data_IF_857953210064
#
_entry.id   IF_857953210064
#
_cell.length_a   1.000
_cell.length_b   1.000
_cell.length_c   1.000
_cell.angle_alpha   90.00
_cell.angle_beta   90.00
_cell.angle_gamma   90.00
#
_symmetry.space_group_name_H-M   'P 1'
#
loop_
_entity.id
_entity.type
_entity.pdbx_description
1 polymer ?
#
# COMPACT_ATOMS: atom_id res chain seq x y z
N UNK A 1 -14.43 11.93 -15.18
CA UNK A 1 -14.59 11.52 -14.08
C UNK A 1 -15.60 13.13 -13.26
N UNK A 2 -16.32 12.23 -11.97
CA UNK A 2 -17.47 13.04 -11.34
C UNK A 2 -16.65 13.08 -10.13
N UNK A 3 -16.71 14.45 -9.75
CA UNK A 3 -16.11 14.82 -8.29
C UNK A 3 -17.09 16.05 -7.55
N UNK A 4 -17.83 15.72 -7.07
CA UNK A 4 -18.44 16.34 -6.18
C UNK A 4 -17.71 16.63 -4.77
N UNK A 5 -16.37 18.02 -4.67
CA UNK A 5 -16.11 18.05 -3.22
C UNK A 5 -16.72 19.53 -2.83
N UNK A 6 -17.10 19.49 -1.73
CA UNK A 6 -17.93 20.81 -0.86
C UNK A 6 -17.36 21.06 0.38
N UNK A 7 -16.56 21.10 0.50
CA UNK A 7 -15.58 21.24 2.14
C UNK A 7 -16.68 22.18 3.14
N UNK A 8 -16.83 22.87 2.92
CA UNK A 8 -17.76 23.60 3.44
C UNK A 8 -18.92 22.92 4.12
N UNK A 9 -19.48 21.94 3.38
CA UNK A 9 -20.37 20.93 3.93
C UNK A 9 -20.00 19.71 4.41
N UNK A 10 -18.53 19.55 4.47
CA UNK A 10 -17.51 18.59 4.91
C UNK A 10 -17.80 17.43 4.12
N UNK A 11 -18.22 17.93 2.49
CA UNK A 11 -18.44 16.44 1.60
C UNK A 11 -17.26 15.98 0.62
N UNK A 12 -17.27 14.78 -0.01
CA UNK A 12 -16.41 14.27 -1.06
C UNK A 12 -17.17 12.94 -1.64
N UNK A 13 -18.49 13.55 -2.83
CA UNK A 13 -18.32 12.13 -3.50
C UNK A 13 -17.34 11.77 -5.01
N UNK A 14 -17.00 11.17 -4.89
CA UNK A 14 -15.75 10.31 -6.26
C UNK A 14 -16.32 9.97 -6.71
N UNK A 15 -16.46 9.39 -8.10
CA UNK A 15 -16.17 8.61 -9.41
C UNK A 15 -15.12 8.73 -10.78
N UNK A 16 -14.27 8.48 -10.34
CA UNK A 16 -13.24 8.47 -10.90
C UNK A 16 -13.04 7.18 -11.92
N UNK A 17 -12.57 7.66 -13.13
CA UNK A 17 -12.17 6.49 -14.44
C UNK A 17 -11.15 7.12 -15.09
N UNK A 18 -9.42 6.75 -14.59
CA UNK A 18 -8.57 7.30 -15.53
C UNK A 18 -8.24 6.21 -16.34
N UNK A 19 -7.39 6.30 -17.88
CA UNK A 19 -6.87 5.34 -18.67
C UNK A 19 -5.75 6.49 -18.84
N UNK A 20 -4.56 5.14 -19.01
CA UNK A 20 -3.59 6.21 -19.42
C UNK A 20 -2.68 5.23 -20.47
N UNK A 21 -2.28 5.76 -21.53
CA UNK A 21 -1.50 4.42 -22.84
C UNK A 21 -0.33 3.95 -21.71
N UNK A 22 0.10 3.18 -22.94
CA UNK A 22 1.60 2.80 -22.44
C UNK A 22 2.27 4.09 -22.21
N UNK A 23 3.34 4.39 -21.35
CA UNK A 23 4.23 5.40 -21.07
C UNK A 23 3.54 6.76 -20.79
N UNK A 24 2.11 6.41 -20.02
CA UNK A 24 1.64 7.17 -19.27
C UNK A 24 2.46 7.73 -17.57
N UNK A 25 1.47 9.04 -17.51
CA UNK A 25 2.06 9.35 -15.90
C UNK A 25 2.17 8.53 -15.17
N UNK A 26 1.25 7.60 -14.38
CA UNK A 26 0.92 6.61 -13.66
C UNK A 26 1.58 5.50 -13.67
N UNK A 27 2.33 5.23 -14.94
CA UNK A 27 3.11 4.02 -15.05
C UNK A 27 4.42 4.66 -14.96
N UNK A 28 4.99 5.96 -15.28
CA UNK A 28 6.16 6.02 -14.85
C UNK A 28 6.85 6.67 -13.61
N UNK A 29 5.41 7.16 -12.83
CA UNK A 29 5.09 7.41 -11.52
C UNK A 29 5.55 6.06 -10.57
N UNK A 30 4.49 5.62 -11.00
CA UNK A 30 4.96 4.25 -10.23
C UNK A 30 6.42 3.23 -10.64
N UNK A 31 7.03 3.61 -11.37
CA UNK A 31 8.18 2.66 -12.11
C UNK A 31 7.62 1.66 -12.79
N UNK A 32 6.78 1.12 -13.01
CA UNK A 32 6.31 -0.18 -13.92
C UNK A 32 7.24 -0.83 -15.12
N UNK A 33 7.84 -1.83 -14.49
CA UNK A 33 8.33 -2.47 -15.77
C UNK A 33 7.52 -2.23 -17.16
N UNK A 34 8.11 -1.94 -18.03
CA UNK A 34 7.63 -2.20 -19.17
C UNK A 34 6.86 -0.50 -19.76
N UNK A 35 6.29 0.55 -18.71
CA UNK A 35 5.59 1.27 -18.78
C UNK A 35 4.11 0.69 -19.23
N UNK A 36 3.44 -0.46 -19.20
CA UNK A 36 2.15 -0.77 -19.75
C UNK A 36 0.70 0.24 -19.74
N UNK A 37 -0.12 -0.06 -20.38
CA UNK A 37 -0.99 0.72 -20.15
C UNK A 37 -1.73 0.48 -19.22
N UNK A 38 -2.55 1.74 -18.15
CA UNK A 38 -2.80 1.50 -17.29
C UNK A 38 -4.46 2.21 -16.66
N UNK A 39 -5.35 1.76 -16.53
CA UNK A 39 -6.88 2.25 -16.28
C UNK A 39 -7.02 1.95 -14.56
N UNK A 40 -7.38 3.28 -13.77
CA UNK A 40 -8.09 3.56 -12.79
C UNK A 40 -9.38 3.44 -12.51
N UNK A 41 -9.98 2.75 -11.74
CA UNK A 41 -11.46 2.90 -10.93
C UNK A 41 -11.68 3.50 -10.27
N UNK A 42 -11.70 4.61 -9.49
CA UNK A 42 -12.08 4.56 -7.48
C UNK A 42 -13.58 5.27 -7.68
N UNK A 43 -13.91 4.84 -6.74
CA UNK A 43 -15.59 4.83 -6.15
C UNK A 43 -15.55 5.48 -5.00
N UNK A 44 -16.10 6.77 -3.99
CA UNK A 44 -16.08 6.75 -2.60
C UNK A 44 -17.24 8.25 -2.65
N UNK A 45 -17.55 7.89 -0.96
CA UNK A 45 -18.63 8.80 -0.85
C UNK A 45 -18.37 8.92 0.37
N UNK A 46 -18.56 10.37 1.43
CA UNK A 46 -18.62 10.36 2.48
C UNK A 46 -18.03 11.67 2.87
N UNK A 47 -17.95 12.39 4.46
CA UNK A 47 -17.61 13.48 4.55
C UNK A 47 -15.75 13.45 4.23
N UNK A 48 -15.43 14.50 4.58
CA UNK A 48 -13.86 15.06 3.63
C UNK A 48 -13.24 14.65 4.68
N UNK A 49 -13.39 15.08 5.91
CA UNK A 49 -12.92 14.19 7.42
C UNK A 49 -13.14 13.10 7.26
N UNK A 50 -14.12 12.38 6.93
CA UNK A 50 -14.24 10.41 7.37
C UNK A 50 -14.76 10.13 5.70
N UNK A 51 -13.85 10.00 4.58
CA UNK A 51 -14.23 9.68 3.42
C UNK A 51 -13.80 7.85 3.19
N UNK A 52 -14.37 7.12 2.60
CA UNK A 52 -14.51 5.89 2.16
C UNK A 52 -14.76 5.42 0.60
N UNK A 53 -13.75 4.61 0.25
CA UNK A 53 -13.92 4.56 -1.27
C UNK A 53 -13.36 3.16 -1.89
N UNK A 54 -13.63 2.48 -2.83
CA UNK A 54 -12.91 1.52 -3.40
C UNK A 54 -12.13 1.85 -4.49
N UNK A 55 -11.26 1.07 -4.82
CA UNK A 55 -10.09 1.58 -5.83
C UNK A 55 -10.40 0.18 -6.84
N UNK A 56 -9.85 -0.04 -8.24
CA UNK A 56 -9.60 -0.59 -8.80
C UNK A 56 -8.22 -0.58 -9.99
N UNK A 57 -7.21 -1.18 -9.44
CA UNK A 57 -5.89 -0.93 -10.63
C UNK A 57 -5.58 -1.98 -11.09
N UNK A 58 -5.60 -1.63 -13.09
CA UNK A 58 -6.27 -2.71 -13.76
C UNK A 58 -4.75 -2.18 -14.49
N UNK A 59 -3.87 -3.00 -14.88
CA UNK A 59 -2.90 -3.05 -16.11
C UNK A 59 -2.87 -3.98 -16.91
N UNK A 60 -2.54 -3.49 -18.67
CA UNK A 60 -2.49 -4.04 -19.28
C UNK A 60 -3.84 -4.91 -19.32
N UNK A 61 -4.77 -4.40 -19.51
CA UNK A 61 -6.04 -5.13 -19.39
C UNK A 61 -6.38 -6.21 -18.24
N UNK A 62 -5.58 -6.39 -17.23
CA UNK A 62 -5.91 -7.57 -16.44
C UNK A 62 -5.93 -6.32 -14.84
N UNK A 63 -6.90 -7.10 -14.27
CA UNK A 63 -7.35 -6.69 -13.15
C UNK A 63 -6.07 -6.81 -11.68
N UNK A 64 -5.57 -6.25 -11.60
CA UNK A 64 -4.06 -6.22 -10.73
C UNK A 64 -4.79 -6.24 -9.01
N UNK A 65 -5.22 -5.44 -9.05
CA UNK A 65 -5.73 -4.86 -7.20
C UNK A 65 -6.78 -4.47 -6.85
N UNK A 66 -7.61 -4.82 -6.39
CA UNK A 66 -8.71 -3.95 -5.80
C UNK A 66 -8.69 -4.21 -3.91
N UNK A 67 -8.73 -2.30 -4.01
CA UNK A 67 -8.88 -2.31 -2.61
C UNK A 67 -9.85 -1.88 -1.82
N UNK A 68 -10.21 -1.25 -0.73
CA UNK A 68 -10.89 -0.67 0.06
C UNK A 68 -10.34 0.51 0.79
N UNK A 69 -10.12 1.69 1.06
CA UNK A 69 -9.70 2.64 1.70
C UNK A 69 -10.85 3.33 2.37
N UNK A 70 -9.66 3.52 3.72
CA UNK A 70 -10.99 5.05 4.78
C UNK A 70 -9.66 5.99 4.76
N UNK A 71 -10.36 7.27 5.06
CA UNK A 71 -9.49 7.87 5.54
C UNK A 71 -10.21 8.78 6.42
N UNK A 72 -9.52 9.36 7.78
CA UNK A 72 -10.09 9.85 8.47
C UNK A 72 -9.40 11.02 9.20
N UNK A 73 -9.98 12.53 9.44
CA UNK A 73 -9.08 13.42 10.24
C UNK A 73 -9.46 13.45 11.80
N UNK A 74 -8.12 13.25 12.64
CA UNK A 74 -8.31 12.76 13.80
C UNK A 74 -7.73 14.02 14.61
N UNK A 75 -7.68 13.99 15.95
CA UNK A 75 -6.91 14.90 17.12
C UNK A 75 -5.61 14.56 16.73
N UNK A 76 -5.23 13.27 16.43
CA UNK A 76 -3.85 13.05 16.44
C UNK A 76 -3.43 13.28 14.73
N UNK A 77 -4.17 13.18 13.68
CA UNK A 77 -3.72 13.44 12.89
C UNK A 77 -3.92 12.59 11.14
N UNK A 78 -4.02 12.14 9.96
CA UNK A 78 -4.44 10.97 9.46
C UNK A 78 -4.70 9.77 9.42
N UNK A 79 -5.45 9.44 9.92
CA UNK A 79 -6.11 8.33 10.38
C UNK A 79 -6.52 7.72 8.61
N UNK A 80 -6.06 6.61 8.26
CA UNK A 80 -5.73 5.61 7.12
C UNK A 80 -6.42 4.65 7.34
N UNK A 81 -7.38 3.32 6.49
CA UNK A 81 -7.00 2.18 6.42
C UNK A 81 -7.26 1.45 5.14
N UNK A 82 -6.71 0.66 5.05
CA UNK A 82 -6.70 0.08 3.69
C UNK A 82 -6.72 -1.54 3.91
N UNK A 83 -7.72 -2.20 2.88
CA UNK A 83 -7.94 -3.53 2.29
C UNK A 83 -7.71 -4.09 1.26
N UNK A 84 -6.78 -5.22 0.56
CA UNK A 84 -6.92 -5.53 -0.66
C UNK A 84 -6.45 -6.77 -0.92
N UNK A 85 -6.34 -7.13 -2.19
CA UNK A 85 -5.29 -8.33 -2.75
C UNK A 85 -5.20 -7.85 -3.79
N UNK A 86 -4.38 -8.70 -4.54
CA UNK A 86 -4.01 -8.27 -6.03
C UNK A 86 -2.38 -9.34 -6.40
N UNK A 87 -2.28 -9.13 -7.34
CA UNK A 87 -0.66 -9.38 -7.54
C UNK A 87 0.47 -8.68 -7.80
N UNK A 88 1.35 -8.27 -6.80
CA UNK A 88 2.01 -6.93 -6.87
C UNK A 88 3.46 -7.70 -7.22
N UNK A 89 3.58 -8.71 -7.16
CA UNK A 89 5.80 -9.33 -7.68
C UNK A 89 5.25 -8.69 -8.86
N UNK A 90 4.87 -8.50 -9.87
CA UNK A 90 5.26 -8.10 -10.96
C UNK A 90 5.85 -6.62 -11.20
N UNK A 91 5.63 -5.83 -10.26
CA UNK A 91 5.69 -4.35 -10.09
C UNK A 91 6.52 -3.49 -8.71
N UNK A 92 7.60 -4.90 -8.32
CA UNK A 92 8.05 -4.50 -7.01
C UNK A 92 9.68 -4.49 -7.05
N UNK A 93 10.43 -4.05 -6.97
CA UNK A 93 11.95 -3.85 -7.07
C UNK A 93 11.91 -5.63 -7.13
N UNK A 94 13.42 -5.82 -7.60
CA UNK A 94 13.37 -7.36 -7.89
C UNK A 94 14.20 -8.00 -6.27
N UNK A 95 14.70 -7.50 -5.27
CA UNK A 95 14.88 -7.85 -4.07
C UNK A 95 13.85 -7.99 -3.22
N UNK A 96 12.60 -7.60 -4.09
CA UNK A 96 11.06 -8.10 -2.47
C UNK A 96 10.42 -8.81 -3.57
N UNK A 97 10.43 -9.31 -4.79
CA UNK A 97 9.61 -10.01 -5.66
C UNK A 97 9.39 -11.18 -5.02
N UNK A 98 10.57 -11.94 -4.42
CA UNK A 98 10.28 -13.45 -3.95
C UNK A 98 9.23 -13.03 -2.87
N UNK A 99 8.92 -12.08 -1.86
CA UNK A 99 8.06 -11.79 -0.81
C UNK A 99 6.79 -12.03 -1.16
N UNK A 100 6.09 -11.40 -2.24
CA UNK A 100 4.85 -11.08 -2.76
C UNK A 100 4.22 -11.91 -3.81
N UNK A 101 5.29 -13.37 -4.05
CA UNK A 101 4.97 -14.65 -4.73
C UNK A 101 3.37 -14.39 -4.82
N UNK A 102 2.91 -15.37 -6.10
CA UNK A 102 1.60 -15.63 -5.94
C UNK A 102 0.66 -14.27 -5.84
N UNK A 103 -0.70 -14.60 -5.51
CA UNK A 103 -1.92 -13.85 -4.85
C UNK A 103 -1.28 -13.08 -3.66
N UNK A 104 -0.79 -11.81 -3.29
CA UNK A 104 -1.10 -11.21 -2.07
C UNK A 104 -2.18 -10.48 -1.67
N UNK A 105 -2.51 -10.57 -0.30
CA UNK A 105 -3.35 -10.13 0.58
C UNK A 105 -2.87 -9.06 1.61
N UNK A 106 -3.55 -8.02 1.75
CA UNK A 106 -2.94 -6.99 2.72
C UNK A 106 -4.52 -6.05 3.68
N UNK A 107 -3.78 -5.90 4.55
CA UNK A 107 -4.99 -4.81 5.58
C UNK A 107 -3.72 -4.03 6.52
N UNK A 108 -4.03 -3.41 6.30
CA UNK A 108 -3.08 -2.12 7.42
C UNK A 108 -4.35 -0.66 7.69
N UNK A 109 -3.89 -0.19 8.97
CA UNK A 109 -4.40 0.83 9.61
C UNK A 109 -3.60 1.71 10.28
N UNK A 110 -3.50 2.74 10.23
CA UNK A 110 -2.47 4.07 10.92
C UNK A 110 -2.87 5.24 10.70
N UNK A 111 -2.45 5.77 12.07
CA UNK A 111 -2.44 7.55 11.80
C UNK A 111 -0.70 8.46 11.25
N UNK A 112 -0.59 9.24 10.67
CA UNK A 112 0.10 9.72 9.84
C UNK A 112 0.02 10.94 10.83
N UNK A 113 0.86 11.25 11.80
CA UNK A 113 0.48 11.91 13.15
C UNK A 113 1.00 13.13 12.71
N UNK A 114 0.37 14.25 13.09
CA UNK A 114 0.73 15.80 12.77
C UNK A 114 1.91 16.07 13.31
N UNK A 115 2.91 15.62 14.13
CA UNK A 115 4.20 15.86 14.39
C UNK A 115 5.33 15.19 13.32
N UNK A 116 4.65 14.24 12.51
CA UNK A 116 5.99 13.80 11.61
C UNK A 116 5.93 12.42 12.36
N UNK A 117 5.13 12.10 12.96
CA UNK A 117 5.54 10.48 13.26
C UNK A 117 4.50 9.84 12.14
N UNK A 118 4.22 8.13 12.76
CA UNK A 118 3.25 7.29 12.31
C UNK A 118 3.39 6.22 12.86
N UNK A 119 2.11 6.30 13.60
CA UNK A 119 1.62 5.11 14.16
C UNK A 119 1.08 3.90 13.20
N UNK A 120 1.21 2.67 13.44
CA UNK A 120 0.58 1.84 12.98
C UNK A 120 0.41 1.17 13.86
N UNK A 121 -1.61 0.78 13.88
CA UNK A 121 -2.26 0.45 14.21
C UNK A 121 -1.82 -1.27 14.26
N UNK A 122 -1.65 -1.58 12.75
CA UNK A 122 -2.44 -3.13 12.29
C UNK A 122 -1.50 -2.58 10.84
N UNK A 123 -0.50 -3.92 10.55
CA UNK A 123 -0.37 -3.63 9.19
C UNK A 123 -0.21 -5.36 8.98
N UNK A 124 -0.53 -5.89 7.69
CA UNK A 124 -0.67 -7.34 7.45
C UNK A 124 -0.65 -7.53 6.10
N UNK A 125 0.39 -8.43 5.78
CA UNK A 125 0.71 -8.84 4.46
C UNK A 125 0.53 -10.45 4.31
N UNK A 126 -0.13 -11.09 3.28
CA UNK A 126 -0.22 -12.59 3.33
C UNK A 126 0.16 -13.07 1.91
N UNK A 127 1.19 -13.36 1.56
CA UNK A 127 1.41 -13.90 -0.09
C UNK A 127 1.22 -15.45 0.11
N UNK A 128 2.14 -16.18 -0.96
CA UNK A 128 2.00 -17.48 -1.12
C UNK A 128 3.44 -17.91 -0.55
N UNK A 129 4.41 -17.05 -0.73
CA UNK A 129 5.65 -17.01 0.03
C UNK A 129 6.04 -16.89 1.58
N UNK A 130 5.32 -15.58 2.54
CA UNK A 130 5.29 -15.38 3.50
C UNK A 130 3.96 -14.78 4.36
N UNK A 131 4.16 -14.55 5.47
CA UNK A 131 3.01 -14.02 6.39
C UNK A 131 3.97 -13.06 7.06
N UNK A 132 3.63 -11.74 6.99
CA UNK A 132 4.40 -10.57 8.28
C UNK A 132 3.07 -10.10 8.28
N UNK A 133 3.53 -9.52 9.85
CA UNK A 133 2.43 -7.81 10.36
C UNK A 133 3.27 -7.01 11.14
N UNK A 134 3.01 -5.70 11.31
CA UNK A 134 3.41 -4.84 11.85
C UNK A 134 2.57 -4.04 12.96
N UNK A 135 3.39 -3.38 14.18
CA UNK A 135 2.17 -2.56 14.99
C UNK A 135 3.46 -1.70 15.93
N UNK A 136 2.71 -0.56 15.94
CA UNK A 136 3.57 0.26 16.80
C UNK A 136 3.86 1.54 16.43
N UNK A 137 4.86 3.06 16.46
CA UNK A 137 5.37 3.78 16.41
C UNK A 137 6.22 4.11 15.61
N UNK A 138 6.34 5.03 14.53
CA UNK A 138 7.98 5.42 14.46
C UNK A 138 7.98 7.30 14.42
N UNK A 139 8.50 7.59 15.20
CA UNK A 139 8.15 9.15 15.77
C UNK A 139 10.28 9.34 15.28
N UNK A 140 10.12 10.02 14.10
CA UNK A 140 11.05 10.96 14.14
C UNK A 140 11.97 11.86 15.52
N UNK A 141 11.35 12.25 16.12
CA UNK A 141 10.98 13.36 16.81
C UNK A 141 11.11 12.59 18.60
N UNK A 142 10.55 11.48 18.57
CA UNK A 142 10.40 10.81 19.76
C UNK A 142 10.69 9.35 19.84
N UNK A 143 10.14 8.53 20.97
CA UNK A 143 10.34 7.28 21.16
C UNK A 143 9.67 6.38 19.68
N UNK A 144 10.33 5.45 19.23
CA UNK A 144 9.88 4.48 18.30
C UNK A 144 9.88 2.81 18.93
N UNK A 145 8.80 2.05 18.67
CA UNK A 145 8.63 1.19 19.02
C UNK A 145 8.02 0.17 18.08
N UNK A 146 7.88 0.24 17.07
CA UNK A 146 7.38 0.03 15.63
C UNK A 146 8.14 -1.84 15.84
N UNK A 147 7.02 -2.70 16.14
CA UNK A 147 7.45 -4.13 15.86
C UNK A 147 6.73 -4.91 14.80
N UNK A 148 7.89 -5.67 14.41
CA UNK A 148 7.79 -6.51 12.74
C UNK A 148 8.12 -8.18 13.15
N UNK A 149 6.63 -8.14 12.52
CA UNK A 149 7.04 -10.04 12.37
C UNK A 149 6.84 -10.46 10.95
N UNK A 150 7.79 -11.76 10.46
CA UNK A 150 7.78 -11.71 9.13
C UNK A 150 8.43 -13.24 9.00
N UNK A 151 7.47 -14.22 8.69
CA UNK A 151 7.83 -15.49 8.61
C UNK A 151 7.82 -15.98 7.06
N UNK A 152 8.17 -16.84 6.84
CA UNK A 152 8.67 -17.76 5.56
C UNK A 152 7.37 -19.07 5.50
N UNK A 153 6.45 -19.15 4.78
CA UNK A 153 5.40 -19.94 4.42
C UNK A 153 6.37 -21.26 3.70
N UNK A 154 7.43 -21.38 3.09
CA UNK A 154 8.42 -22.62 2.57
C UNK A 154 9.70 -22.18 2.92
N UNK A 155 10.18 -22.50 1.52
CA UNK A 155 11.86 -22.34 2.23
C UNK A 155 12.58 -20.94 2.34
N UNK A 156 13.96 -20.88 2.93
CA UNK A 156 14.25 -19.57 3.74
C UNK A 156 13.93 -18.50 2.03
N UNK A 157 13.68 -17.33 2.47
CA UNK A 157 13.97 -16.51 1.67
C UNK A 157 15.19 -15.19 2.06
N UNK A 158 15.64 -15.35 0.86
CA UNK A 158 16.92 -15.03 1.36
C UNK A 158 16.69 -13.34 0.40
N UNK A 159 17.03 -12.05 1.46
CA UNK A 159 17.05 -10.96 1.04
C UNK A 159 18.30 -10.06 1.11
N UNK A 160 18.68 -9.57 0.27
CA UNK A 160 19.81 -7.95 0.41
C UNK A 160 19.39 -6.67 0.50
N UNK A 161 19.67 -6.08 1.76
CA UNK A 161 19.51 -5.02 2.24
C UNK A 161 20.56 -4.34 2.64
N UNK A 162 20.30 -2.64 2.25
CA UNK A 162 21.23 -1.66 2.43
C UNK A 162 21.70 -1.52 0.86
N UNK A 163 23.19 -0.96 1.39
CA UNK A 163 23.45 0.01 0.03
C UNK A 163 24.29 -1.43 -0.84
N UNK A 164 24.04 -0.66 -2.40
CA UNK A 164 24.67 -1.98 -3.26
C UNK A 164 26.10 -2.30 -2.71
N UNK A 165 26.80 -1.06 -2.23
CA UNK A 165 28.27 -1.30 -1.50
C UNK A 165 28.45 -1.94 -0.42
N UNK A 166 27.85 -2.19 -0.07
CA UNK A 166 27.73 -2.77 1.56
C UNK A 166 26.31 -3.85 2.08
N UNK A 167 25.92 -4.81 1.21
CA UNK A 167 24.96 -5.73 1.21
C UNK A 167 25.20 -6.31 2.60
N UNK A 168 23.80 -6.41 3.26
CA UNK A 168 23.64 -7.56 4.42
C UNK A 168 22.79 -8.15 3.73
N UNK A 169 23.03 -9.37 4.42
CA UNK A 169 21.88 -10.30 4.02
C UNK A 169 21.15 -11.43 4.85
N UNK A 170 19.68 -11.33 4.80
CA UNK A 170 18.92 -11.38 5.46
C UNK A 170 18.41 -12.70 5.17
N UNK A 171 18.24 -14.21 5.89
CA UNK A 171 17.30 -15.16 5.91
C UNK A 171 15.69 -15.35 6.49
N UNK A 172 15.09 -14.94 6.14
CA UNK A 172 13.66 -14.87 6.61
C UNK A 172 12.91 -16.47 6.86
N UNK A 173 12.88 -17.04 7.42
CA UNK A 173 12.98 -18.63 7.77
C UNK A 173 11.32 -18.63 8.14
N UNK A 174 10.67 -19.71 8.24
CA UNK A 174 9.25 -20.15 8.95
C UNK A 174 9.42 -20.00 10.22
N UNK A 175 8.11 -20.35 11.17
CA UNK A 175 8.18 -20.28 12.58
C UNK A 175 8.23 -21.76 12.73
#
# INVERSE_FOLDING_TARGET
ANIHFAPADNKLDLDLKASEPAGGIIANLLKLPDAPPVNIVVTGTGPVANWSGIGTFVVDGQIVTQLTGRHQLTDKGNYVEAKGDGDFQRFLPDNLKSLFAGKTSFDLAGTAIVTGGVEVERASIDSDAVHGTAAGIIDPNGASDLSVELAAKGPPIVLSLGAAAQPVTVAITGA
#
